data_IF_700093757412
#
_entry.id   IF_700093757412
#
_cell.length_a   1.000
_cell.length_b   1.000
_cell.length_c   1.000
_cell.angle_alpha   90.00
_cell.angle_beta   90.00
_cell.angle_gamma   90.00
#
_symmetry.space_group_name_H-M   'P 1'
#
loop_
_entity.id
_entity.type
_entity.pdbx_description
1 polymer ?
#
# COMPACT_ATOMS: atom_id res chain seq x y z
N UNK A 1 -17.39 10.19 -4.95
CA UNK A 1 -17.43 9.03 -5.69
C UNK A 1 -16.58 7.72 -5.60
N UNK A 2 -14.30 7.92 -5.63
CA UNK A 2 -14.17 7.75 -5.34
C UNK A 2 -13.51 7.29 -3.83
N UNK A 3 -14.03 7.99 -2.86
CA UNK A 3 -14.48 7.68 -1.67
C UNK A 3 -15.08 6.49 -1.27
N UNK A 4 -16.23 6.47 -1.42
CA UNK A 4 -17.25 5.23 -1.54
C UNK A 4 -16.85 4.27 -1.84
N UNK A 5 -16.27 4.18 -3.09
CA UNK A 5 -15.76 2.80 -4.11
C UNK A 5 -14.20 2.32 -3.23
N UNK A 6 -13.29 3.47 -2.50
CA UNK A 6 -12.32 2.63 -1.92
C UNK A 6 -13.01 2.48 -0.52
N UNK A 7 -13.88 2.71 0.55
CA UNK A 7 -14.35 2.07 1.31
C UNK A 7 -15.16 0.71 1.04
N UNK A 8 -15.81 0.61 0.36
CA UNK A 8 -16.05 -0.22 -0.25
C UNK A 8 -15.34 -1.50 -0.52
N UNK A 9 -14.30 -1.42 -1.17
CA UNK A 9 -12.91 -1.83 -1.18
C UNK A 9 -12.74 -2.54 -0.08
N UNK A 10 -12.46 -1.27 0.68
CA UNK A 10 -11.49 -1.81 2.11
C UNK A 10 -12.42 -2.49 3.05
N UNK A 11 -13.49 -1.64 3.50
CA UNK A 11 -14.45 -2.36 4.51
C UNK A 11 -15.61 -3.01 3.33
N UNK A 12 -15.31 -4.35 3.44
CA UNK A 12 -17.16 -5.13 2.75
C UNK A 12 -18.17 -5.14 4.01
N UNK A 13 -19.24 -4.52 3.56
CA UNK A 13 -20.43 -4.25 4.48
C UNK A 13 -21.15 -5.71 4.86
N UNK A 14 -20.43 -7.27 4.65
CA UNK A 14 -20.79 -8.57 4.81
C UNK A 14 -19.52 -9.47 4.65
N UNK A 15 -19.39 -10.02 6.02
CA UNK A 15 -18.71 -11.25 6.59
C UNK A 15 -18.14 -12.26 5.91
N UNK A 16 -19.24 -12.38 4.57
CA UNK A 16 -19.35 -13.30 3.97
C UNK A 16 -18.37 -13.09 2.44
N UNK A 17 -18.04 -11.67 2.04
CA UNK A 17 -17.40 -11.66 1.14
C UNK A 17 -15.82 -11.58 0.95
N UNK A 18 -15.28 -12.73 0.97
CA UNK A 18 -13.83 -13.18 1.54
C UNK A 18 -13.23 -13.65 -0.16
N UNK A 19 -14.05 -12.79 -0.82
CA UNK A 19 -13.30 -12.83 -2.06
C UNK A 19 -11.90 -12.22 -2.29
N UNK A 20 -10.98 -13.00 -2.71
CA UNK A 20 -9.76 -12.71 -3.04
C UNK A 20 -9.28 -11.24 -3.91
N UNK A 21 -8.62 -10.65 -3.23
CA UNK A 21 -7.90 -8.94 -3.63
C UNK A 21 -7.17 -9.49 -5.12
N UNK A 22 -7.66 -9.54 -6.29
CA UNK A 22 -7.04 -9.39 -7.49
C UNK A 22 -6.06 -7.91 -7.99
N UNK A 23 -5.75 -8.05 -9.06
CA UNK A 23 -4.63 -6.81 -9.58
C UNK A 23 -5.46 -6.16 -10.03
N UNK A 24 -6.87 -6.39 -10.68
CA UNK A 24 -7.88 -5.38 -10.99
C UNK A 24 -8.67 -4.17 -9.76
N UNK A 25 -8.81 -5.50 -8.71
CA UNK A 25 -9.01 -4.60 -7.19
C UNK A 25 -7.77 -3.43 -6.34
N UNK A 26 -6.87 -4.21 -6.97
CA UNK A 26 -5.18 -3.41 -6.54
C UNK A 26 -5.38 -2.09 -7.08
N UNK A 27 -5.50 -2.66 -8.60
CA UNK A 27 -5.41 -0.99 -9.52
C UNK A 27 -6.73 0.22 -8.99
N UNK A 28 -8.14 -0.40 -8.55
CA UNK A 28 -8.87 0.60 -8.23
C UNK A 28 -8.66 1.21 -6.93
N UNK A 29 -8.14 -0.12 -5.97
CA UNK A 29 -7.62 1.10 -4.58
C UNK A 29 -6.58 1.84 -5.04
N UNK A 30 -5.75 1.87 -5.82
CA UNK A 30 -4.66 3.09 -5.99
C UNK A 30 -5.53 3.83 -6.69
N UNK A 31 -6.25 3.98 -7.58
CA UNK A 31 -7.09 4.75 -8.23
C UNK A 31 -7.63 5.47 -7.58
N UNK A 32 -8.31 5.21 -6.44
CA UNK A 32 -9.61 5.91 -5.04
C UNK A 32 -8.40 6.15 -4.34
N UNK A 33 -7.45 5.33 -3.60
CA UNK A 33 -6.66 6.18 -2.39
C UNK A 33 -5.59 7.39 -3.47
N UNK A 34 -5.13 7.18 -4.68
CA UNK A 34 -4.45 8.55 -5.36
C UNK A 34 -5.65 9.72 -5.61
N UNK A 35 -6.79 9.42 -5.94
CA UNK A 35 -8.12 10.85 -5.91
C UNK A 35 -8.21 10.71 -4.49
N UNK A 36 -8.38 10.27 -3.21
CA UNK A 36 -8.96 10.47 -1.82
C UNK A 36 -7.57 11.12 -1.40
N UNK A 37 -6.82 10.81 -1.04
CA UNK A 37 -5.68 11.25 -0.39
C UNK A 37 -3.98 11.59 -0.59
N UNK A 38 -4.00 11.76 -2.40
CA UNK A 38 -2.98 12.09 -2.94
C UNK A 38 -2.74 12.98 -3.61
N UNK A 39 -3.61 13.90 -3.99
CA UNK A 39 -4.06 14.61 -5.12
C UNK A 39 -3.98 14.50 -6.37
N UNK A 40 -4.00 12.88 -7.05
CA UNK A 40 -3.66 12.58 -8.05
C UNK A 40 -1.90 12.36 -8.10
N UNK A 41 -1.58 12.69 -7.87
CA UNK A 41 0.14 12.57 -7.87
C UNK A 41 0.68 11.29 -7.91
N UNK A 42 0.08 10.24 -7.86
CA UNK A 42 0.61 8.82 -7.84
C UNK A 42 0.33 8.25 -9.45
N UNK A 43 -0.39 8.91 -10.52
CA UNK A 43 -1.44 9.06 -11.65
C UNK A 43 0.12 8.29 -13.06
N UNK A 44 0.29 7.74 -13.21
CA UNK A 44 1.47 7.36 -13.95
C UNK A 44 2.79 6.49 -13.57
N UNK A 45 2.98 7.39 -12.04
CA UNK A 45 3.94 6.60 -11.47
C UNK A 45 3.96 5.69 -10.24
N UNK A 46 3.06 5.22 -10.62
CA UNK A 46 3.44 4.11 -9.47
C UNK A 46 2.90 2.88 -10.13
N UNK A 47 4.08 1.60 -10.30
CA UNK A 47 4.20 0.18 -10.78
C UNK A 47 4.18 -0.63 -9.51
N UNK A 48 3.04 -2.21 -9.98
CA UNK A 48 3.40 -3.01 -8.76
C UNK A 48 3.63 -4.64 -9.47
N UNK A 49 4.42 -5.31 -8.67
CA UNK A 49 4.78 -6.67 -9.17
C UNK A 49 5.09 -7.55 -7.91
N UNK A 50 4.31 -9.24 -8.18
CA UNK A 50 4.52 -10.08 -7.50
C UNK A 50 5.55 -10.92 -7.52
N UNK A 51 6.55 -10.85 -6.30
CA UNK A 51 7.62 -11.48 -6.23
C UNK A 51 6.97 -13.06 -4.92
N UNK A 52 8.23 -14.08 -5.51
CA UNK A 52 8.62 -15.10 -4.96
C UNK A 52 9.79 -15.72 -4.67
N UNK A 53 10.83 -14.67 -4.82
CA UNK A 53 12.26 -14.57 -4.58
C UNK A 53 12.19 -14.89 -2.56
N UNK A 54 13.09 -15.66 -1.90
CA UNK A 54 13.58 -16.00 -1.25
C UNK A 54 13.39 -15.26 0.21
N UNK A 55 13.79 -13.24 -0.33
CA UNK A 55 14.05 -12.35 0.55
C UNK A 55 12.11 -12.02 1.47
N UNK A 56 11.32 -12.42 0.05
CA UNK A 56 10.21 -11.84 0.29
C UNK A 56 9.39 -13.07 1.30
N UNK A 57 9.61 -14.18 1.36
CA UNK A 57 9.07 -15.47 2.32
C UNK A 57 8.97 -15.15 3.45
N UNK A 58 9.93 -14.23 4.36
CA UNK A 58 10.15 -14.36 5.71
C UNK A 58 10.59 -12.84 5.90
N UNK A 59 11.01 -12.05 5.30
CA UNK A 59 12.15 -10.84 5.87
C UNK A 59 11.17 -9.70 4.98
N UNK A 60 10.09 -9.33 3.71
CA UNK A 60 9.50 -8.86 3.24
C UNK A 60 8.33 -8.49 3.25
N UNK A 61 7.19 -8.14 3.19
CA UNK A 61 6.05 -7.95 2.90
C UNK A 61 5.81 -7.46 1.79
N UNK A 62 5.91 -6.44 1.77
CA UNK A 62 6.24 -5.18 0.36
C UNK A 62 7.44 -4.39 0.89
N UNK A 63 7.77 -3.49 -0.18
CA UNK A 63 8.98 -2.88 -0.38
C UNK A 63 8.80 -1.85 -1.69
N UNK A 64 8.98 -0.77 -1.57
CA UNK A 64 8.75 0.34 -2.79
C UNK A 64 10.38 0.64 -3.11
N UNK A 65 10.61 0.86 -4.45
CA UNK A 65 11.96 1.33 -5.25
C UNK A 65 11.40 2.80 -5.77
N UNK A 66 12.64 3.64 -5.89
CA UNK A 66 11.94 4.75 -6.53
C UNK A 66 12.95 4.88 -7.74
N UNK A 67 12.86 5.49 -8.74
CA UNK A 67 13.84 5.70 -9.80
C UNK A 67 13.10 7.20 -10.79
N UNK A 68 14.22 7.63 -11.45
CA UNK A 68 13.62 8.66 -11.83
C UNK A 68 12.84 8.01 -13.47
N UNK A 69 11.95 8.95 -13.90
CA UNK A 69 11.05 8.91 -14.37
C UNK A 69 11.93 8.34 -16.38
N UNK A 70 11.60 7.41 -16.81
CA UNK A 70 11.72 7.01 -18.21
C UNK A 70 11.69 8.29 -19.51
N UNK A 71 10.89 8.69 -19.23
CA UNK A 71 9.50 10.12 -20.02
C UNK A 71 9.33 10.95 -18.97
N UNK A 72 10.49 11.99 -19.29
CA UNK A 72 10.20 12.89 -18.46
C UNK A 72 10.73 13.14 -17.15
N UNK A 73 10.44 14.24 -16.55
CA UNK A 73 10.63 14.69 -15.48
C UNK A 73 10.19 14.51 -13.86
N UNK A 74 11.18 13.87 -13.23
CA UNK A 74 10.99 13.76 -11.80
C UNK A 74 10.74 12.26 -11.66
N UNK A 75 10.49 11.58 -10.70
CA UNK A 75 10.33 9.94 -9.93
C UNK A 75 9.52 9.08 -10.63
N UNK A 76 9.02 7.88 -10.47
CA UNK A 76 8.25 7.08 -10.66
C UNK A 76 8.91 5.74 -9.58
N UNK A 77 7.73 4.89 -9.16
CA UNK A 77 8.12 3.98 -7.97
C UNK A 77 7.73 2.84 -8.97
N UNK A 78 7.69 1.70 -8.26
CA UNK A 78 7.93 0.33 -8.08
C UNK A 78 7.73 -0.85 -6.91
N UNK A 79 6.71 -1.00 -6.57
CA UNK A 79 5.98 -1.61 -5.66
C UNK A 79 6.23 -3.42 -5.54
N UNK A 80 7.25 -3.75 -4.77
CA UNK A 80 7.11 -5.32 -5.39
C UNK A 80 6.75 -5.75 -3.95
N UNK A 81 5.74 -6.90 -3.50
CA UNK A 81 4.80 -7.36 -3.19
C UNK A 81 4.56 -8.90 -2.94
N UNK A 82 4.98 -8.90 -1.95
CA UNK A 82 5.27 -10.85 -1.29
C UNK A 82 4.71 -11.44 -1.60
N UNK A 83 4.35 -12.44 -2.86
CA UNK A 83 3.14 -13.37 -3.43
C UNK A 83 2.92 -14.37 -2.21
N UNK A 84 3.90 -15.15 -1.40
CA UNK A 84 4.40 -16.22 -0.74
C UNK A 84 3.56 -15.86 0.93
N UNK A 85 3.62 -14.30 1.17
CA UNK A 85 2.68 -13.91 2.92
C UNK A 85 1.68 -13.62 2.16
N UNK A 86 1.24 -12.46 0.95
CA UNK A 86 -0.01 -12.21 1.25
C UNK A 86 -0.95 -12.34 0.09
N UNK A 87 -0.96 -13.28 -0.12
CA UNK A 87 -1.80 -14.89 -1.23
C UNK A 87 -1.51 -15.77 -0.11
N UNK A 88 -1.16 -16.12 1.17
CA UNK A 88 -0.87 -17.08 2.03
C UNK A 88 -3.03 -17.09 2.89
N UNK A 89 -3.62 -18.42 2.28
CA UNK A 89 -4.68 -18.07 2.83
C UNK A 89 -5.01 -17.87 4.64
N UNK A 90 -3.94 -18.23 5.16
CA UNK A 90 -3.76 -18.16 6.42
C UNK A 90 -4.24 -17.02 7.04
N UNK A 91 -3.71 -15.37 5.90
CA UNK A 91 -3.83 -13.89 6.99
C UNK A 91 -5.32 -13.81 5.83
N UNK A 92 -6.07 -13.07 6.89
CA UNK A 92 -7.16 -12.14 5.75
C UNK A 92 -7.24 -11.16 5.04
N UNK A 93 -7.68 -10.69 4.18
CA UNK A 93 -7.15 -9.93 3.29
C UNK A 93 -6.94 -8.18 3.66
N UNK A 94 -7.21 -8.08 4.95
CA UNK A 94 -6.65 -6.64 5.45
C UNK A 94 -4.87 -6.83 5.31
N UNK A 95 -4.35 -7.98 4.97
CA UNK A 95 -2.54 -7.92 5.45
C UNK A 95 -2.37 -7.24 4.02
N UNK A 96 -3.32 -8.21 3.30
CA UNK A 96 -2.74 -7.61 1.68
C UNK A 96 -3.34 -5.61 1.16
N UNK A 97 -4.45 -5.46 1.87
CA UNK A 97 -5.18 -4.06 1.88
C UNK A 97 -3.88 -3.04 2.61
N UNK A 98 -3.40 -3.86 3.50
CA UNK A 98 -2.65 -2.95 4.54
C UNK A 98 -0.96 -2.47 4.12
N UNK A 99 -0.56 -3.50 3.32
CA UNK A 99 0.10 -3.81 2.78
C UNK A 99 0.73 -2.76 1.45
N UNK A 100 -0.52 -2.93 0.85
CA UNK A 100 -0.66 -2.04 -0.54
C UNK A 100 -0.51 -0.66 -0.35
N UNK A 101 -1.66 -0.07 0.95
CA UNK A 101 -1.63 1.19 1.09
C UNK A 101 -0.47 1.93 1.72
N UNK A 102 0.02 0.77 2.41
CA UNK A 102 1.54 1.56 3.44
C UNK A 102 2.71 1.42 2.35
N UNK A 103 2.87 0.82 0.90
CA UNK A 103 3.72 1.12 -0.16
C UNK A 103 3.21 2.41 -0.56
N UNK A 104 1.86 2.75 -1.04
CA UNK A 104 1.37 3.49 -1.98
C UNK A 104 2.04 4.80 -0.98
N UNK A 105 2.06 4.99 0.20
CA UNK A 105 2.12 6.49 0.89
C UNK A 105 3.75 6.17 1.15
N UNK A 106 4.47 5.00 0.93
CA UNK A 106 6.29 5.41 0.60
C UNK A 106 6.26 6.00 -0.44
N UNK A 107 5.62 5.67 -2.06
CA UNK A 107 5.09 5.89 -3.34
C UNK A 107 5.31 7.63 -3.23
N UNK A 108 4.24 7.71 -2.40
CA UNK A 108 3.56 9.57 -2.41
C UNK A 108 5.30 9.95 -1.69
N UNK A 109 5.57 10.06 -0.66
CA UNK A 109 6.42 10.49 -0.46
C UNK A 109 7.75 10.25 -1.24
N UNK A 110 8.59 9.64 -1.78
CA UNK A 110 9.58 9.12 -2.55
C UNK A 110 9.00 9.84 -3.99
N UNK A 111 8.27 9.91 -4.80
CA UNK A 111 7.80 10.91 -5.41
C UNK A 111 7.85 12.98 -5.24
N UNK A 112 6.78 12.57 -4.27
CA UNK A 112 7.11 14.27 -3.57
C UNK A 112 8.30 14.91 -3.37
N UNK A 113 9.02 14.21 -2.61
CA UNK A 113 10.54 14.54 -1.81
C UNK A 113 12.07 13.20 -2.16
N UNK A 114 11.78 12.84 -3.11
CA UNK A 114 12.88 11.91 -3.83
C UNK A 114 13.67 10.88 -3.42
N UNK A 115 14.90 10.99 -2.94
CA UNK A 115 15.55 10.27 -2.17
C UNK A 115 15.43 10.72 -0.68
N UNK A 116 15.07 11.75 -0.72
CA UNK A 116 15.49 12.07 0.99
C UNK A 116 14.47 11.75 2.10
N UNK A 117 13.20 10.84 1.04
CA UNK A 117 12.04 10.15 1.86
C UNK A 117 12.74 8.56 2.10
N UNK A 118 13.73 8.48 1.86
CA UNK A 118 14.42 7.18 2.45
C UNK A 118 14.93 6.91 4.08
N UNK A 119 15.10 8.14 4.31
CA UNK A 119 15.55 8.21 5.72
C UNK A 119 14.46 7.72 6.56
N UNK A 120 15.28 7.21 7.26
CA UNK A 120 14.34 6.48 8.33
C UNK A 120 13.29 4.73 8.04
N UNK A 121 14.40 4.79 6.83
CA UNK A 121 13.76 3.64 5.83
C UNK A 121 11.92 4.27 5.28
N UNK A 122 11.81 5.69 5.17
CA UNK A 122 11.07 5.75 4.60
C UNK A 122 9.58 5.66 6.14
N UNK A 123 9.36 5.74 7.36
CA UNK A 123 8.80 5.93 7.96
C UNK A 123 9.10 7.04 8.56
N UNK A 124 9.35 8.07 8.02
CA UNK A 124 9.20 9.58 8.33
C UNK A 124 8.32 9.85 9.22
N UNK A 125 8.21 11.52 10.07
CA UNK A 125 6.78 11.73 10.66
C UNK A 125 5.90 12.17 9.28
N UNK A 126 6.39 12.73 8.35
CA UNK A 126 5.15 12.54 6.94
C UNK A 126 4.27 10.74 6.94
N UNK A 127 5.45 10.02 6.87
CA UNK A 127 4.42 8.85 6.65
C UNK A 127 3.67 8.58 7.96
N UNK A 128 4.26 8.60 8.90
CA UNK A 128 3.06 8.77 10.36
C UNK A 128 1.67 8.99 9.92
N UNK A 129 2.09 10.88 9.90
CA UNK A 129 0.58 11.45 9.57
C UNK A 129 -0.40 10.88 8.64
N UNK A 130 0.47 10.49 7.43
CA UNK A 130 -0.42 10.54 6.15
C UNK A 130 -1.08 9.08 6.41
N UNK A 131 -0.12 8.05 7.29
CA UNK A 131 -1.27 6.43 7.40
C UNK A 131 -2.01 6.36 8.57
N UNK A 132 -1.27 7.47 9.53
CA UNK A 132 -2.92 8.15 10.85
C UNK A 132 -4.31 8.73 10.37
N UNK A 133 -4.29 9.42 9.18
CA UNK A 133 -5.07 9.93 8.22
C UNK A 133 -6.37 8.88 7.51
N UNK A 134 -5.34 8.03 7.27
CA UNK A 134 -5.89 7.05 6.58
C UNK A 134 -6.36 5.85 7.26
N UNK A 135 -5.87 5.58 8.34
CA UNK A 135 -6.24 4.22 9.49
C UNK A 135 -7.67 5.08 10.55
N UNK A 136 -7.52 6.46 10.58
CA UNK A 136 -8.75 6.91 11.11
C UNK A 136 -10.05 7.18 10.34
N UNK A 137 -9.28 7.24 8.84
CA UNK A 137 -11.12 7.72 7.58
C UNK A 137 -11.63 6.01 7.75
N UNK A 138 -10.33 4.66 7.73
CA UNK A 138 -11.02 3.36 7.24
C UNK A 138 -12.09 3.25 8.95
N UNK A 139 -11.47 3.56 10.01
CA UNK A 139 -11.36 2.80 10.96
C UNK A 139 -10.25 2.46 12.12
N UNK A 140 -10.35 3.44 13.34
CA UNK A 140 -8.92 3.43 13.83
C UNK A 140 -8.44 1.74 14.17
N UNK A 141 -7.14 1.56 14.22
CA UNK A 141 -6.81 0.39 14.22
C UNK A 141 -7.28 -0.82 13.05
N UNK A 142 -7.63 -1.07 12.48
CA UNK A 142 -8.40 -1.65 10.95
C UNK A 142 -7.24 -1.92 10.08
N UNK A 143 -6.37 -1.27 9.98
CA UNK A 143 -5.08 -1.63 8.73
C UNK A 143 -4.23 -1.28 9.90
N UNK A 144 -3.68 -0.94 10.45
CA UNK A 144 -2.55 -1.27 11.27
C UNK A 144 -1.38 -0.94 10.29
N UNK A 145 -1.21 0.23 9.76
CA UNK A 145 -0.73 0.42 8.60
C UNK A 145 1.18 0.43 9.24
N UNK A 146 1.35 0.89 10.34
CA UNK A 146 2.72 1.23 11.33
C UNK A 146 3.45 -0.22 11.19
N UNK A 147 2.47 -1.20 11.36
CA UNK A 147 3.16 -2.42 12.44
C UNK A 147 3.10 -3.62 11.87
N UNK A 148 2.70 -4.27 10.40
CA UNK A 148 2.88 -5.15 9.86
C UNK A 148 3.22 -5.97 10.44
N UNK A 149 4.35 -6.03 9.65
CA UNK A 149 5.39 -6.91 10.18
C UNK A 149 5.34 -7.16 11.90
N UNK A 150 5.26 -7.01 12.49
CA UNK A 150 6.01 -7.15 14.01
C UNK A 150 3.85 -7.54 14.17
N UNK A 151 3.39 -7.76 13.62
CA UNK A 151 1.80 -8.26 13.84
C UNK A 151 1.15 -8.85 13.02
N UNK A 152 1.34 -10.20 12.23
CA UNK A 152 1.01 -11.03 11.45
C UNK A 152 -0.35 -11.64 12.12
N UNK A 153 -0.12 -11.40 13.68
CA UNK A 153 -1.19 -12.28 14.38
C UNK A 153 -2.36 -11.71 14.41
N UNK A 154 -2.46 -10.40 13.92
CA UNK A 154 -3.54 -9.65 13.70
C UNK A 154 -4.18 -9.41 12.64
N UNK A 155 -3.65 -10.47 11.62
CA UNK A 155 -4.20 -10.87 10.49
C UNK A 155 -4.24 -12.32 9.91
#
# INVERSE_FOLDING_TARGET
>A
KHERILRKLIRRDHPLDDSTIDDDALLSILNSANAVFFDGVLSGRVQWEWSSQSRYHTELIGTTALRPRTNGDGFETLIVLSSPILKNPKYDRRLLLSAFLHELIHCYLFIMCGFEARRERGHTKGFHAIAEIIDNWVGPGYLSLCNMKANLNHF
#
